data_IF_946256580135
#
_entry.id   IF_946256580135
#
_cell.length_a   1.000
_cell.length_b   1.000
_cell.length_c   1.000
_cell.angle_alpha   90.00
_cell.angle_beta   90.00
_cell.angle_gamma   90.00
#
_symmetry.space_group_name_H-M   'P 1'
#
loop_
_entity.id
_entity.type
_entity.pdbx_description
1 polymer ?
#
# COMPACT_ATOMS: atom_id res chain seq x y z
N UNK A 1 20.85 -26.25 4.29
CA UNK A 1 19.63 -25.90 5.44
C UNK A 1 20.49 -25.38 6.86
N UNK A 2 20.47 -24.44 7.14
CA UNK A 2 20.85 -23.88 7.92
C UNK A 2 20.73 -24.70 9.39
N UNK A 3 21.58 -25.00 10.12
CA UNK A 3 21.84 -25.39 11.37
C UNK A 3 20.91 -25.43 13.02
N UNK A 4 20.73 -26.23 12.77
CA UNK A 4 20.06 -26.16 14.55
C UNK A 4 20.22 -25.07 15.77
N UNK A 5 19.64 -23.70 15.25
CA UNK A 5 19.75 -23.23 16.01
C UNK A 5 18.19 -23.47 17.86
N UNK A 6 19.07 -23.76 18.45
CA UNK A 6 18.33 -24.12 19.68
C UNK A 6 17.44 -22.90 19.79
N UNK A 7 16.32 -22.21 19.55
CA UNK A 7 15.69 -21.24 19.45
C UNK A 7 14.96 -21.41 21.20
N UNK A 8 14.82 -20.37 22.04
CA UNK A 8 14.25 -20.83 22.82
C UNK A 8 12.68 -20.15 22.79
N UNK A 9 11.87 -20.74 23.34
CA UNK A 9 10.38 -20.47 23.22
C UNK A 9 9.72 -19.04 23.25
N UNK A 10 10.71 -18.23 23.62
CA UNK A 10 10.10 -16.14 23.09
C UNK A 10 10.71 -16.08 22.07
N UNK A 11 12.25 -16.38 21.69
CA UNK A 11 12.05 -16.71 20.05
C UNK A 11 11.85 -17.30 18.87
N UNK A 12 11.33 -18.40 19.18
CA UNK A 12 10.16 -19.33 18.76
C UNK A 12 8.86 -18.57 18.04
N UNK A 13 8.19 -18.18 19.07
CA UNK A 13 7.48 -17.63 19.41
C UNK A 13 7.16 -16.10 18.36
N UNK A 14 8.13 -15.64 18.94
CA UNK A 14 8.73 -14.02 18.15
C UNK A 14 8.70 -14.94 16.01
N UNK A 15 9.31 -15.75 15.77
CA UNK A 15 9.32 -16.26 14.60
C UNK A 15 8.55 -16.56 14.05
N UNK A 16 7.40 -17.31 15.15
CA UNK A 16 6.13 -17.66 14.10
C UNK A 16 5.26 -16.56 14.10
N UNK A 17 5.03 -15.57 14.97
CA UNK A 17 4.26 -14.36 15.42
C UNK A 17 4.21 -13.80 13.80
N UNK A 18 5.73 -13.50 13.28
CA UNK A 18 6.36 -12.98 12.34
C UNK A 18 5.83 -13.62 10.80
N UNK A 19 5.74 -15.15 10.47
CA UNK A 19 5.88 -15.92 9.65
C UNK A 19 4.78 -16.57 9.87
N UNK A 20 3.99 -17.03 10.90
CA UNK A 20 2.98 -17.53 10.69
C UNK A 20 1.47 -17.32 8.95
N UNK A 21 1.32 -18.66 8.65
CA UNK A 21 0.64 -18.16 7.49
C UNK A 21 -0.71 -18.24 8.55
N UNK A 22 -1.11 -18.39 9.38
CA UNK A 22 -2.40 -18.13 10.04
C UNK A 22 -2.96 -16.76 10.54
N UNK A 23 -1.69 -15.89 10.66
CA UNK A 23 -1.81 -14.72 10.41
C UNK A 23 -2.73 -13.93 9.24
N UNK A 24 -2.60 -15.34 8.32
CA UNK A 24 -3.70 -14.33 6.90
C UNK A 24 -4.52 -15.27 6.81
N UNK A 25 -5.42 -16.44 7.52
CA UNK A 25 -6.47 -16.69 7.86
C UNK A 25 -7.26 -16.58 9.00
N UNK A 26 -6.95 -15.64 9.42
CA UNK A 26 -7.91 -15.62 10.95
C UNK A 26 -9.43 -15.12 9.81
N UNK A 27 -10.43 -14.80 9.94
CA UNK A 27 -11.45 -14.79 9.57
C UNK A 27 -11.70 -13.43 9.68
N UNK A 28 -12.60 -13.08 7.93
CA UNK A 28 -12.35 -11.99 7.61
C UNK A 28 -13.51 -11.13 8.23
N UNK A 29 -13.49 -10.00 8.81
CA UNK A 29 -13.84 -9.00 9.09
C UNK A 29 -15.07 -8.09 8.25
N UNK A 30 -16.61 -8.76 8.14
CA UNK A 30 -17.24 -7.90 7.33
C UNK A 30 -18.02 -6.86 8.37
N UNK A 31 -18.16 -7.20 9.71
CA UNK A 31 -18.45 -5.84 10.20
C UNK A 31 -17.99 -6.07 12.01
N UNK A 32 -19.29 -5.51 12.97
CA UNK A 32 -18.82 -5.31 14.19
C UNK A 32 -19.44 -5.72 15.05
N UNK A 33 -20.33 -6.68 14.35
CA UNK A 33 -20.84 -7.61 15.54
C UNK A 33 -19.85 -9.28 15.88
N UNK A 34 -20.78 -9.77 16.47
CA UNK A 34 -19.92 -11.48 16.79
C UNK A 34 -18.88 -11.66 16.07
N UNK A 35 -17.82 -12.08 16.28
CA UNK A 35 -17.02 -12.88 15.40
C UNK A 35 -16.93 -11.92 13.98
N UNK A 36 -16.85 -10.26 13.97
CA UNK A 36 -16.71 -9.46 12.88
C UNK A 36 -17.88 -9.90 11.79
N UNK A 37 -19.23 -10.55 12.06
CA UNK A 37 -20.20 -11.11 11.40
C UNK A 37 -19.44 -12.23 10.41
N UNK A 38 -18.38 -12.84 10.14
CA UNK A 38 -18.02 -14.15 10.07
C UNK A 38 -19.15 -15.24 10.36
N UNK A 39 -19.68 -15.50 11.80
CA UNK A 39 -20.08 -16.57 11.90
C UNK A 39 -21.33 -16.43 13.11
N UNK A 40 -21.25 -17.43 13.90
CA UNK A 40 -22.55 -16.72 14.52
C UNK A 40 -22.27 -18.16 15.88
N UNK A 41 -21.57 -19.10 15.73
CA UNK A 41 -20.95 -19.81 16.76
C UNK A 41 -19.09 -19.93 16.75
N UNK A 42 -18.43 -20.07 17.18
CA UNK A 42 -17.02 -19.69 17.45
C UNK A 42 -16.25 -20.13 15.91
N UNK A 43 -15.46 -19.16 15.59
CA UNK A 43 -14.55 -19.98 14.56
C UNK A 43 -13.30 -21.10 15.12
N UNK A 44 -12.51 -21.53 13.70
CA UNK A 44 -12.13 -22.49 14.12
C UNK A 44 -10.34 -22.00 14.47
N UNK A 45 -10.34 -20.41 14.80
CA UNK A 45 -9.34 -19.86 14.64
C UNK A 45 -9.58 -18.14 15.84
N UNK A 46 -8.92 -18.33 16.45
CA UNK A 46 -9.25 -17.03 17.89
C UNK A 46 -9.30 -16.01 16.40
N UNK A 47 -10.13 -14.88 16.80
CA UNK A 47 -9.90 -14.01 16.36
C UNK A 47 -9.03 -13.02 16.64
N UNK A 48 -8.43 -11.90 15.50
CA UNK A 48 -7.54 -10.89 15.61
C UNK A 48 -8.47 -9.53 16.21
N UNK A 49 -7.90 -9.15 17.38
CA UNK A 49 -8.44 -6.99 17.94
C UNK A 49 -8.22 -6.53 16.94
N UNK A 50 -9.62 -5.62 16.87
CA UNK A 50 -9.87 -4.34 15.94
C UNK A 50 -11.16 -4.38 14.81
N UNK A 51 -11.67 -5.63 14.81
CA UNK A 51 -12.77 -5.44 14.11
C UNK A 51 -13.89 -4.44 13.94
N UNK A 52 -14.10 -4.22 15.34
CA UNK A 52 -15.20 -2.86 15.81
C UNK A 52 -14.75 -1.87 15.02
N UNK A 53 -13.74 -1.56 15.10
CA UNK A 53 -13.05 0.16 14.52
C UNK A 53 -13.07 -0.26 13.03
N UNK A 54 -12.18 -1.52 12.61
CA UNK A 54 -11.83 -1.44 11.40
C UNK A 54 -12.61 -2.66 10.33
N UNK A 55 -13.73 -2.79 9.14
CA UNK A 55 -14.32 -3.96 9.14
C UNK A 55 -14.68 -3.07 7.33
N UNK A 56 -15.26 -4.17 6.96
CA UNK A 56 -16.10 -3.84 5.86
C UNK A 56 -17.21 -2.58 5.39
N UNK A 57 -17.78 -2.11 6.57
CA UNK A 57 -18.73 -1.11 6.66
C UNK A 57 -17.83 0.28 7.06
N UNK A 58 -16.89 0.11 7.61
CA UNK A 58 -15.87 1.22 8.07
C UNK A 58 -14.80 1.11 7.30
N UNK A 59 -13.90 0.86 6.36
CA UNK A 59 -13.12 1.36 5.80
C UNK A 59 -12.45 2.04 4.83
N UNK A 60 -11.96 2.87 4.76
CA UNK A 60 -11.39 4.13 3.89
C UNK A 60 -10.24 3.69 2.87
N UNK A 61 -9.24 2.63 2.91
CA UNK A 61 -8.95 1.82 2.70
C UNK A 61 -9.62 0.64 1.18
N UNK A 62 -10.32 0.39 1.54
CA UNK A 62 -11.70 -0.46 0.62
C UNK A 62 -11.55 0.93 -0.42
N UNK A 63 -12.34 1.92 -0.23
CA UNK A 63 -12.81 2.85 -0.80
C UNK A 63 -11.30 3.24 -1.95
N UNK A 64 -10.28 3.64 -1.07
CA UNK A 64 -9.07 3.70 -1.61
C UNK A 64 -8.53 2.37 -2.94
N UNK A 65 -8.56 1.22 -2.54
CA UNK A 65 -8.64 -0.23 -3.89
C UNK A 65 -9.63 0.06 -4.45
N UNK A 66 -10.68 0.23 -4.44
CA UNK A 66 -11.74 0.48 -5.44
C UNK A 66 -11.49 1.82 -6.27
N UNK A 67 -11.03 2.70 -6.13
CA UNK A 67 -10.59 3.75 -6.64
C UNK A 67 -9.30 3.59 -7.67
N UNK A 68 -8.38 2.88 -6.82
CA UNK A 68 -7.27 2.12 -7.60
C UNK A 68 -7.67 1.43 -9.05
N UNK A 69 -8.60 0.38 -8.90
CA UNK A 69 -8.91 -0.47 -9.58
C UNK A 69 -9.85 0.41 -10.47
N UNK A 70 -10.58 1.36 -10.24
CA UNK A 70 -11.28 2.44 -11.43
C UNK A 70 -10.20 3.27 -12.03
N UNK A 71 -9.28 3.41 -11.52
CA UNK A 71 -8.46 4.39 -12.51
C UNK A 71 -7.29 2.98 -13.34
N UNK A 72 -7.06 2.25 -13.11
CA UNK A 72 -6.17 0.86 -13.65
C UNK A 72 -7.50 0.21 -15.25
N UNK A 73 -8.75 0.65 -14.79
CA UNK A 73 -10.18 -0.14 -15.96
C UNK A 73 -10.18 1.34 -16.64
N UNK A 74 -10.28 2.49 -15.84
CA UNK A 74 -11.34 2.90 -16.77
C UNK A 74 -10.97 4.64 -16.93
N UNK A 75 -10.05 4.85 -16.17
CA UNK A 75 -9.52 6.17 -16.86
C UNK A 75 -8.91 6.15 -18.11
N UNK A 76 -8.38 7.01 -18.40
CA UNK A 76 -7.52 7.65 -20.03
C UNK A 76 -6.04 7.15 -19.65
N UNK A 77 -5.59 6.46 -18.61
CA UNK A 77 -4.21 6.36 -18.28
C UNK A 77 -4.46 4.88 -18.41
N UNK A 78 -5.79 3.89 -18.47
CA UNK A 78 -5.45 2.42 -18.29
C UNK A 78 -4.66 1.72 -19.11
N UNK A 79 -4.00 2.47 -20.22
CA UNK A 79 -3.07 1.41 -21.05
C UNK A 79 -2.03 1.24 -20.39
N UNK A 80 -1.46 2.52 -19.88
CA UNK A 80 -0.61 3.19 -19.26
C UNK A 80 -0.12 1.95 -18.08
N UNK A 81 -0.97 2.09 -17.07
CA UNK A 81 -1.32 0.92 -16.13
C UNK A 81 -1.51 -0.45 -16.30
N UNK A 82 -1.65 -0.63 -17.26
CA UNK A 82 -2.27 -2.14 -18.22
C UNK A 82 -0.93 -2.64 -18.72
N UNK A 83 -0.24 -2.05 -19.46
CA UNK A 83 0.59 -2.14 -20.65
C UNK A 83 1.92 -1.46 -20.90
N UNK A 84 1.35 -0.41 -20.21
CA UNK A 84 3.07 0.34 -20.39
C UNK A 84 3.99 0.01 -19.68
N UNK A 85 5.48 0.14 -20.53
CA UNK A 85 7.29 0.11 -20.00
C UNK A 85 6.72 0.16 -18.08
N UNK A 86 8.03 0.05 -17.94
CA UNK A 86 8.40 0.24 -16.10
C UNK A 86 9.86 0.99 -16.31
N UNK A 87 10.23 2.41 -16.12
CA UNK A 87 11.55 2.69 -15.66
C UNK A 87 11.38 2.93 -14.04
N UNK A 88 12.39 2.30 -13.61
CA UNK A 88 13.03 3.10 -12.19
C UNK A 88 13.74 4.08 -11.73
N UNK A 89 13.75 5.23 -11.05
CA UNK A 89 15.03 5.82 -10.66
C UNK A 89 14.60 5.25 -9.20
N UNK A 90 16.43 5.22 -9.25
CA UNK A 90 16.60 4.68 -8.05
C UNK A 90 17.58 5.57 -7.04
N UNK A 91 17.60 6.69 -7.77
CA UNK A 91 18.57 7.67 -6.91
C UNK A 91 18.38 8.03 -4.89
N UNK A 92 17.19 7.77 -4.46
CA UNK A 92 16.66 7.61 -2.89
C UNK A 92 16.00 6.28 -2.64
N UNK A 93 16.91 5.27 -2.13
CA UNK A 93 16.69 4.63 -1.38
C UNK A 93 15.35 4.09 -0.97
N UNK A 94 14.90 5.41 -0.43
CA UNK A 94 13.91 5.50 0.59
C UNK A 94 12.24 5.66 -0.23
N UNK A 95 12.93 5.93 -1.46
CA UNK A 95 11.57 6.18 -2.38
C UNK A 95 11.59 5.23 -3.70
N UNK A 96 10.61 4.54 -3.80
CA UNK A 96 9.88 3.58 -4.75
C UNK A 96 9.21 4.53 -5.82
N UNK A 97 10.57 5.21 -6.64
CA UNK A 97 9.81 5.77 -7.86
C UNK A 97 10.19 5.18 -9.19
N UNK A 98 8.99 4.80 -9.84
CA UNK A 98 9.14 4.72 -11.31
C UNK A 98 8.47 5.25 -12.37
N UNK A 99 8.44 5.61 -13.65
CA UNK A 99 8.06 5.77 -14.75
C UNK A 99 7.00 4.66 -15.02
N UNK A 100 5.88 4.64 -15.44
CA UNK A 100 5.31 3.99 -16.95
C UNK A 100 4.81 4.35 -17.84
N UNK A 101 5.09 4.33 -18.79
CA UNK A 101 4.87 5.11 -20.38
C UNK A 101 4.14 3.72 -21.26
N UNK A 102 2.70 4.30 -22.14
CA UNK A 102 2.38 3.52 -23.12
C UNK A 102 1.80 4.64 -24.19
N UNK A 103 2.44 4.60 -25.32
CA UNK A 103 2.43 5.73 -26.46
C UNK A 103 2.85 6.86 -26.10
N UNK A 104 2.21 7.75 -26.07
CA UNK A 104 2.45 9.23 -25.85
C UNK A 104 2.13 9.77 -24.22
N UNK A 105 1.82 8.72 -23.15
CA UNK A 105 1.27 9.39 -21.98
C UNK A 105 1.96 8.34 -21.15
N UNK A 106 2.60 9.03 -20.05
CA UNK A 106 3.06 8.67 -19.13
C UNK A 106 2.97 9.11 -17.66
N UNK A 107 2.93 7.65 -16.61
CA UNK A 107 2.55 8.21 -15.05
C UNK A 107 3.73 8.20 -14.67
N UNK A 108 3.98 9.06 -13.14
CA UNK A 108 5.39 8.62 -12.14
C UNK A 108 4.77 8.24 -11.08
N UNK A 109 5.40 7.55 -10.67
CA UNK A 109 4.76 6.60 -9.11
C UNK A 109 5.73 7.09 -8.29
N UNK A 110 5.77 7.63 -7.12
CA UNK A 110 6.23 7.48 -6.46
C UNK A 110 6.02 7.75 -4.98
N UNK A 111 6.40 6.36 -4.09
CA UNK A 111 6.07 6.28 -2.81
C UNK A 111 7.45 6.35 -1.69
N UNK A 112 6.90 7.04 -0.48
CA UNK A 112 8.01 7.24 0.40
C UNK A 112 7.72 5.31 1.39
N UNK A 113 9.05 4.33 1.56
CA UNK A 113 8.40 3.75 2.13
C UNK A 113 9.38 3.62 3.59
N UNK A 114 9.16 5.21 4.28
CA UNK A 114 10.37 5.52 5.62
C UNK A 114 8.82 6.43 6.19
N UNK A 115 9.44 6.48 7.41
CA UNK A 115 8.76 6.93 8.22
C UNK A 115 9.61 8.59 8.32
N UNK A 116 10.65 8.88 7.48
CA UNK A 116 10.97 10.40 7.33
C UNK A 116 10.46 10.95 6.38
N UNK A 117 10.73 12.16 6.17
CA UNK A 117 10.58 12.99 5.01
C UNK A 117 11.51 12.96 4.42
N UNK A 118 10.71 12.78 2.65
CA UNK A 118 11.92 12.71 1.46
C UNK A 118 11.87 13.20 0.54
N UNK A 119 12.55 13.92 0.34
CA UNK A 119 12.50 15.43 -1.11
C UNK A 119 12.89 14.22 -2.30
N UNK A 120 12.06 14.85 -3.31
CA UNK A 120 11.68 14.42 -4.80
C UNK A 120 12.10 15.81 -5.81
N UNK A 121 12.73 15.70 -7.03
CA UNK A 121 12.53 16.51 -8.45
C UNK A 121 11.71 15.77 -8.74
N UNK A 122 10.58 16.07 -9.56
CA UNK A 122 9.83 15.88 -11.17
C UNK A 122 9.55 17.18 -11.78
N UNK A 123 10.05 16.40 -13.22
CA UNK A 123 9.87 17.30 -13.99
C UNK A 123 8.81 17.15 -15.38
N UNK A 124 8.20 18.60 -15.47
CA UNK A 124 6.75 18.05 -16.15
C UNK A 124 5.73 17.57 -15.83
N UNK A 125 5.30 18.30 -14.60
CA UNK A 125 4.11 17.56 -13.75
C UNK A 125 2.97 18.36 -14.85
N UNK A 126 2.25 17.58 -15.31
CA UNK A 126 0.85 17.87 -16.19
C UNK A 126 -0.31 17.76 -15.07
N UNK A 127 -0.58 17.01 -14.45
CA UNK A 127 -1.68 16.59 -13.36
C UNK A 127 -1.63 15.38 -11.78
N UNK A 128 -1.98 15.80 -11.08
CA UNK A 128 -2.17 14.94 -9.74
C UNK A 128 -3.21 13.71 -10.23
N UNK A 129 -2.87 11.95 -10.54
CA UNK A 129 -3.78 11.05 -10.51
C UNK A 129 -4.18 10.69 -9.39
N UNK A 130 -3.36 10.41 -8.45
CA UNK A 130 -3.31 10.40 -6.95
C UNK A 130 -2.58 10.53 -5.74
N UNK A 131 -3.09 10.81 -5.07
CA UNK A 131 -2.15 11.08 -3.86
C UNK A 131 -3.44 10.21 -2.63
N UNK A 132 -2.23 9.80 -1.40
CA UNK A 132 -2.93 8.70 -0.31
C UNK A 132 -2.81 9.95 0.64
N UNK A 133 -2.34 11.22 0.69
CA UNK A 133 -1.99 12.42 1.84
C UNK A 133 -2.88 13.55 1.24
N UNK A 134 -3.71 14.07 2.12
CA UNK A 134 -4.38 15.23 1.36
C UNK A 134 -3.83 16.54 0.82
N UNK A 135 -2.49 16.25 1.40
CA UNK A 135 -1.80 17.50 0.79
C UNK A 135 -0.79 17.31 -0.02
N UNK A 136 -0.13 17.71 -1.22
CA UNK A 136 1.16 17.96 -1.86
C UNK A 136 1.73 18.74 -1.62
N UNK A 137 3.08 19.07 -0.67
CA UNK A 137 3.95 20.19 -0.38
C UNK A 137 4.67 20.18 -1.20
N UNK A 138 5.64 21.45 -1.44
CA UNK A 138 6.45 21.83 -2.58
C UNK A 138 7.33 22.76 -2.19
N UNK A 139 8.50 22.26 -1.94
CA UNK A 139 9.55 23.31 -0.99
C UNK A 139 11.29 23.60 -2.29
N UNK A 140 10.99 24.80 -2.85
CA UNK A 140 12.65 25.13 -3.68
C UNK A 140 12.20 23.57 -4.97
N UNK A 141 11.12 24.27 -5.77
CA UNK A 141 11.12 22.69 -7.00
C UNK A 141 10.95 21.44 -6.66
N UNK A 142 11.20 21.34 -5.16
CA UNK A 142 10.83 19.71 -4.88
C UNK A 142 9.83 19.17 -4.31
N UNK A 143 9.19 17.99 -4.28
CA UNK A 143 8.07 17.64 -3.83
C UNK A 143 8.43 16.82 -2.47
N UNK A 144 7.63 17.34 -1.54
CA UNK A 144 8.01 17.21 0.01
C UNK A 144 7.14 15.98 0.50
N UNK A 145 7.61 14.30 0.13
CA UNK A 145 6.91 13.39 0.36
C UNK A 145 7.02 12.60 1.83
N UNK A 146 5.92 13.22 2.64
CA UNK A 146 5.67 12.54 3.61
C UNK A 146 6.01 11.15 3.81
N UNK A 147 6.02 11.26 5.30
CA UNK A 147 6.22 9.62 5.57
C UNK A 147 4.81 8.63 4.91
N UNK A 148 5.37 7.40 4.28
CA UNK A 148 4.54 6.50 3.47
C UNK A 148 3.33 7.28 2.93
N UNK A 149 3.71 8.46 2.47
CA UNK A 149 3.02 9.34 1.35
C UNK A 149 3.12 8.14 0.01
N UNK A 150 2.07 8.23 -0.50
CA UNK A 150 2.78 7.42 -2.52
C UNK A 150 1.73 8.85 -3.15
N UNK A 151 2.44 9.04 -3.89
CA UNK A 151 1.92 9.85 -5.54
C UNK A 151 1.80 9.80 -6.39
N UNK A 152 0.57 9.85 -7.06
CA UNK A 152 1.24 9.43 -8.94
C UNK A 152 0.42 10.53 -9.38
N UNK A 153 1.59 10.73 -10.68
CA UNK A 153 1.63 12.11 -11.28
C UNK A 153 1.38 11.88 -12.86
N UNK A 154 1.14 12.39 -13.53
CA UNK A 154 0.78 12.36 -15.54
C UNK A 154 2.14 13.38 -15.64
N UNK A 155 3.26 12.87 -16.64
CA UNK A 155 4.54 13.33 -16.75
C UNK A 155 4.23 13.28 -18.43
#
# INVERSE_FOLDING_TARGET
MPKKNNLNLKEALRYINLRSRDNARTPFWWDNTLYAGFSTVKPWIKMTDGYKDINTNNNKLLEFYKKCINLRIKSEFNNVFTFGSIKFNRDNPYLFNFIRSYENKSAQFVINFSEEIQKVKIENINNIILNTIDSLDIEDELIIMKPFQGIVLSV
#
